data_IF_619644830026
#
_entry.id   IF_619644830026
#
_cell.length_a   1.000
_cell.length_b   1.000
_cell.length_c   1.000
_cell.angle_alpha   90.00
_cell.angle_beta   90.00
_cell.angle_gamma   90.00
#
_symmetry.space_group_name_H-M   'P 1'
#
loop_
_entity.id
_entity.type
_entity.pdbx_description
1 polymer ?
#
# COMPACT_ATOMS: atom_id res chain seq x y z
N UNK A 1 3.22 46.07 2.06
CA UNK A 1 3.18 44.71 2.64
C UNK A 1 3.18 43.51 1.42
N UNK A 2 1.78 43.21 0.80
CA UNK A 2 1.41 42.62 -0.06
C UNK A 2 2.07 42.61 -1.30
N UNK A 3 2.36 43.72 -1.87
CA UNK A 3 2.89 43.88 -3.38
C UNK A 3 4.41 43.45 -3.06
N UNK A 4 5.23 43.60 -1.85
CA UNK A 4 6.25 43.04 -2.23
C UNK A 4 6.75 41.84 -2.55
N UNK A 5 5.75 41.24 -2.09
CA UNK A 5 6.34 39.64 -2.60
C UNK A 5 6.07 39.22 -3.96
N UNK A 6 5.36 39.80 -4.52
CA UNK A 6 4.59 39.49 -6.09
C UNK A 6 5.47 39.97 -7.44
N UNK A 7 5.62 41.25 -6.98
CA UNK A 7 6.40 42.07 -7.62
C UNK A 7 7.71 42.57 -7.12
N UNK A 8 9.20 43.17 -6.58
CA UNK A 8 10.05 43.40 -6.66
C UNK A 8 9.59 45.37 -6.39
N UNK A 9 9.30 45.48 -8.02
CA UNK A 9 9.28 46.60 -8.38
C UNK A 9 8.28 47.13 -8.32
N UNK A 10 6.83 46.71 -7.84
CA UNK A 10 5.98 47.19 -6.98
C UNK A 10 5.47 48.64 -6.02
N UNK A 11 7.02 48.41 -5.36
CA UNK A 11 7.17 49.26 -4.16
C UNK A 11 7.83 50.45 -4.01
N UNK A 12 7.47 51.71 -3.41
CA UNK A 12 8.42 53.30 -3.53
C UNK A 12 10.06 52.79 -2.78
N UNK A 13 10.62 53.23 -3.29
CA UNK A 13 12.21 53.03 -3.38
C UNK A 13 12.66 53.10 -1.53
N UNK A 14 12.03 54.20 -1.34
CA UNK A 14 12.28 54.38 0.25
C UNK A 14 11.83 52.80 1.04
N UNK A 15 10.63 52.09 0.57
CA UNK A 15 10.41 50.98 1.53
C UNK A 15 11.21 49.75 1.02
N UNK A 16 11.49 49.16 -0.40
CA UNK A 16 13.06 48.65 -0.46
C UNK A 16 14.26 48.67 0.31
N UNK A 17 14.43 50.35 0.71
CA UNK A 17 15.62 49.99 1.52
C UNK A 17 15.54 49.71 2.96
N UNK A 18 14.14 50.17 3.04
CA UNK A 18 13.40 49.47 5.10
C UNK A 18 13.87 48.41 5.14
N UNK A 19 12.98 47.68 3.67
CA UNK A 19 13.34 45.73 4.15
C UNK A 19 14.31 44.82 3.82
N UNK A 20 15.28 45.99 3.06
CA UNK A 20 16.32 45.61 3.18
C UNK A 20 17.77 45.24 4.23
N UNK A 21 17.29 46.56 4.99
CA UNK A 21 18.00 46.76 6.31
C UNK A 21 17.94 45.87 7.72
N UNK A 22 16.58 45.16 7.39
CA UNK A 22 16.08 44.26 7.93
C UNK A 22 16.87 42.80 8.59
N UNK A 23 17.11 42.64 9.80
CA UNK A 23 18.15 41.60 10.13
C UNK A 23 17.23 40.13 9.83
N UNK A 24 17.69 39.42 9.60
CA UNK A 24 17.00 37.93 9.07
C UNK A 24 16.91 37.18 10.24
N UNK A 25 15.66 37.44 11.06
CA UNK A 25 15.47 36.75 12.36
C UNK A 25 15.19 35.16 11.79
N UNK A 26 16.22 34.36 12.17
CA UNK A 26 15.79 32.90 11.69
C UNK A 26 14.51 32.05 11.86
N UNK A 27 13.31 32.94 11.45
CA UNK A 27 11.78 32.55 11.73
C UNK A 27 12.26 32.17 9.76
N UNK A 28 11.37 31.09 9.70
CA UNK A 28 11.28 30.32 8.33
C UNK A 28 10.83 31.11 7.10
N UNK A 29 11.10 31.23 5.78
CA UNK A 29 10.47 32.24 4.66
C UNK A 29 8.88 32.82 5.66
N UNK A 30 8.59 33.63 4.83
CA UNK A 30 7.56 34.35 5.12
C UNK A 30 6.27 33.63 4.02
N UNK A 31 5.76 33.30 4.09
CA UNK A 31 4.72 31.76 2.76
C UNK A 31 3.44 32.77 2.67
N UNK A 32 3.80 32.49 0.90
CA UNK A 32 1.97 33.83 0.53
C UNK A 32 0.83 33.25 1.63
N UNK A 33 0.32 34.13 1.74
CA UNK A 33 -0.80 34.28 2.90
C UNK A 33 -2.01 34.63 2.23
N UNK A 34 -1.84 35.14 0.41
CA UNK A 34 -2.83 35.07 -0.18
C UNK A 34 -4.06 33.53 -0.18
N UNK A 35 -3.26 32.42 -0.48
CA UNK A 35 -3.58 30.98 -0.42
C UNK A 35 -4.91 30.66 0.66
N UNK A 36 -4.12 31.17 1.68
CA UNK A 36 -5.03 31.01 3.29
C UNK A 36 -5.54 32.14 3.70
N UNK A 37 -5.79 33.11 2.95
CA UNK A 37 -6.77 33.88 2.70
C UNK A 37 -8.46 33.92 2.01
N UNK A 38 -7.72 33.08 0.96
CA UNK A 38 -9.03 32.62 -0.38
C UNK A 38 -9.69 31.67 0.18
N UNK A 39 -8.88 30.45 1.25
CA UNK A 39 -9.55 29.52 1.51
C UNK A 39 -10.18 30.16 2.84
N UNK A 40 -9.87 30.91 3.64
CA UNK A 40 -10.97 31.18 4.81
C UNK A 40 -12.20 32.31 3.99
N UNK A 41 -12.05 32.90 3.85
CA UNK A 41 -12.96 33.84 2.37
C UNK A 41 -14.07 32.54 1.60
N UNK A 42 -13.68 31.66 1.39
CA UNK A 42 -13.98 30.75 0.34
C UNK A 42 -15.63 29.81 1.72
N UNK A 43 -14.51 29.29 2.77
CA UNK A 43 -15.23 28.90 3.97
C UNK A 43 -16.31 29.93 5.01
N UNK A 44 -16.22 31.28 5.09
CA UNK A 44 -17.04 31.94 5.45
C UNK A 44 -17.86 32.08 4.51
N UNK A 45 -17.80 31.88 3.00
CA UNK A 45 -19.14 31.80 2.35
C UNK A 45 -20.20 31.13 2.94
N UNK A 46 -19.48 29.48 2.89
CA UNK A 46 -20.30 28.78 3.24
C UNK A 46 -20.99 27.74 4.59
N UNK A 47 -20.76 28.24 5.29
CA UNK A 47 -20.55 28.52 6.72
C UNK A 47 -22.03 27.84 7.10
N UNK A 48 -23.14 27.15 5.88
CA UNK A 48 -23.65 26.37 6.43
C UNK A 48 -23.44 24.94 6.46
N UNK A 49 -22.16 24.49 5.92
CA UNK A 49 -22.69 23.26 6.11
C UNK A 49 -21.02 22.91 6.71
N UNK A 50 -21.27 21.88 8.00
CA UNK A 50 -20.15 21.11 8.46
C UNK A 50 -19.00 21.21 9.00
N UNK A 51 -19.12 21.19 10.34
CA UNK A 51 -17.81 20.96 11.22
C UNK A 51 -17.17 20.24 11.03
N UNK A 52 -15.92 20.55 9.76
CA UNK A 52 -15.14 19.96 9.29
C UNK A 52 -14.03 20.62 9.69
N UNK A 53 -12.75 19.94 10.52
CA UNK A 53 -11.55 20.23 11.09
C UNK A 53 -10.89 20.71 10.28
N UNK A 54 -10.54 21.69 10.18
CA UNK A 54 -9.58 22.92 9.32
C UNK A 54 -8.57 22.46 8.70
N UNK A 55 -8.03 21.24 8.03
CA UNK A 55 -7.21 21.14 7.09
C UNK A 55 -6.47 21.54 6.43
N UNK A 56 -5.19 21.99 6.34
CA UNK A 56 -4.44 22.58 5.34
C UNK A 56 -5.06 21.94 3.80
N UNK A 57 -5.83 23.15 2.95
CA UNK A 57 -6.06 22.14 1.16
C UNK A 57 -4.74 21.14 0.31
N UNK A 58 -3.55 21.83 0.93
CA UNK A 58 -2.12 20.91 0.78
C UNK A 58 -2.37 19.70 1.12
N UNK A 59 -2.39 19.48 2.43
CA UNK A 59 -2.97 18.15 3.42
C UNK A 59 -4.11 17.12 2.79
N UNK A 60 -4.64 17.88 2.38
CA UNK A 60 -6.07 17.20 1.82
C UNK A 60 -5.68 16.85 0.45
N UNK A 61 -4.74 17.58 -0.46
CA UNK A 61 -4.73 16.82 -2.09
C UNK A 61 -3.57 15.77 -1.92
N UNK A 62 -2.89 15.62 -0.40
CA UNK A 62 -2.03 14.62 -0.13
C UNK A 62 -2.59 13.21 0.14
N UNK A 63 -3.72 13.67 0.87
CA UNK A 63 -4.74 12.82 1.24
C UNK A 63 -5.17 12.10 0.13
N UNK A 64 -5.56 12.41 -0.90
CA UNK A 64 -6.29 11.81 -2.02
C UNK A 64 -5.27 10.99 -2.81
N UNK A 65 -3.76 11.46 -2.84
CA UNK A 65 -2.61 11.09 -3.64
C UNK A 65 -2.47 10.03 -2.69
N UNK A 66 -2.81 9.38 -1.44
CA UNK A 66 -2.33 8.62 -0.78
C UNK A 66 -3.78 7.36 -1.14
N UNK A 67 -4.81 7.51 -0.92
CA UNK A 67 -5.76 6.78 -1.57
C UNK A 67 -5.55 6.57 -2.64
N UNK A 68 -5.17 7.13 -3.64
CA UNK A 68 -4.87 6.88 -4.88
C UNK A 68 -3.97 5.55 -5.17
N UNK A 69 -2.53 5.62 -4.38
CA UNK A 69 -1.39 4.65 -4.57
C UNK A 69 -2.39 4.02 -3.73
N UNK A 70 -3.00 3.70 -2.86
CA UNK A 70 -3.39 2.59 -1.90
C UNK A 70 -4.39 1.62 -3.17
N UNK A 71 -4.80 2.17 -3.89
CA UNK A 71 -5.42 1.45 -5.06
C UNK A 71 -4.99 1.34 -6.10
N UNK A 72 -3.90 1.92 -6.57
CA UNK A 72 -2.73 1.19 -7.78
C UNK A 72 -2.22 -0.07 -6.89
N UNK A 73 -1.60 -0.67 -5.84
CA UNK A 73 -1.26 -1.29 -5.03
C UNK A 73 -2.58 -2.77 -5.14
N UNK A 74 -3.93 -2.26 -5.44
CA UNK A 74 -4.82 -2.82 -5.06
C UNK A 74 -5.12 -3.54 -6.61
N UNK A 75 -4.98 -2.68 -7.62
CA UNK A 75 -4.86 -3.21 -9.05
C UNK A 75 -3.45 -3.57 -9.36
N UNK A 76 -2.43 -3.54 -9.16
CA UNK A 76 -1.13 -3.72 -9.89
C UNK A 76 -0.01 -4.10 -8.85
N UNK A 77 -0.41 -4.48 -7.75
CA UNK A 77 0.59 -4.43 -6.73
C UNK A 77 0.40 -6.06 -7.28
N UNK A 78 0.39 -6.72 -7.84
CA UNK A 78 0.56 -8.28 -7.87
C UNK A 78 1.44 -8.36 -9.19
N UNK A 79 1.98 -7.37 -10.32
CA UNK A 79 3.13 -7.17 -10.97
C UNK A 79 4.28 -7.07 -10.52
N UNK A 80 4.09 -6.88 -8.95
CA UNK A 80 5.76 -6.56 -8.72
C UNK A 80 5.64 -7.48 -7.52
N UNK A 81 4.53 -8.71 -7.29
CA UNK A 81 4.60 -9.33 -6.04
C UNK A 81 6.00 -10.79 -6.78
N UNK A 82 6.13 -10.97 -5.55
CA UNK A 82 8.06 -11.94 -5.51
C UNK A 82 7.16 -13.51 -5.59
N UNK A 83 6.82 -14.03 -7.25
CA UNK A 83 5.94 -15.66 -7.33
C UNK A 83 7.02 -16.40 -7.70
N UNK A 84 8.25 -15.86 -8.36
CA UNK A 84 9.12 -16.96 -9.16
C UNK A 84 10.29 -16.85 -8.17
N UNK A 85 10.14 -18.68 -7.25
CA UNK A 85 11.13 -18.79 -6.52
C UNK A 85 12.41 -19.38 -7.14
N UNK A 86 12.68 -18.86 -8.57
CA UNK A 86 13.79 -19.23 -9.45
C UNK A 86 14.73 -17.77 -9.14
N UNK A 87 13.95 -16.60 -9.23
CA UNK A 87 14.81 -15.88 -9.57
C UNK A 87 14.88 -15.16 -10.74
N UNK A 88 14.43 -15.89 -11.77
CA UNK A 88 14.66 -15.91 -13.28
C UNK A 88 13.67 -14.79 -13.47
N UNK A 89 12.55 -14.26 -13.53
CA UNK A 89 11.39 -13.22 -14.16
C UNK A 89 11.61 -12.25 -13.18
N UNK A 90 12.01 -11.19 -14.56
CA UNK A 90 12.83 -9.78 -14.45
C UNK A 90 11.17 -9.26 -14.42
N UNK A 91 10.47 -8.62 -13.51
CA UNK A 91 9.47 -7.92 -13.62
C UNK A 91 9.83 -6.57 -14.01
N UNK A 92 8.49 -6.07 -14.80
CA UNK A 92 9.08 -4.34 -15.18
C UNK A 92 8.58 -3.85 -14.21
N UNK A 93 9.20 -2.20 -14.29
CA UNK A 93 8.92 -1.45 -12.84
C UNK A 93 7.38 -0.62 -13.32
N UNK A 94 6.30 -1.30 -12.57
CA UNK A 94 4.94 0.06 -12.28
C UNK A 94 5.32 1.08 -11.96
N UNK A 95 5.50 2.26 -12.70
CA UNK A 95 5.42 3.80 -12.19
C UNK A 95 4.34 3.75 -11.27
N UNK A 96 3.30 3.30 -11.12
CA UNK A 96 1.61 3.68 -10.40
C UNK A 96 2.23 3.07 -8.88
N UNK A 97 2.95 2.66 -8.65
CA UNK A 97 3.90 1.96 -7.40
C UNK A 97 4.12 2.65 -6.44
N UNK A 98 5.17 3.87 -7.54
CA UNK A 98 6.03 4.47 -6.81
C UNK A 98 5.40 5.55 -6.33
N UNK A 99 5.38 5.72 -5.04
CA UNK A 99 5.26 6.91 -4.00
C UNK A 99 5.63 8.29 -4.80
N UNK A 100 6.43 8.48 -5.70
CA UNK A 100 7.40 9.50 -6.42
C UNK A 100 6.66 9.86 -7.80
N UNK A 101 5.55 8.75 -8.07
CA UNK A 101 4.82 9.40 -9.16
C UNK A 101 3.24 9.64 -8.83
N UNK A 102 2.96 10.02 -7.43
CA UNK A 102 1.91 10.17 -6.87
C UNK A 102 2.21 11.97 -6.06
N UNK A 103 3.40 12.57 -6.46
CA UNK A 103 3.55 13.09 -6.20
C UNK A 103 4.13 13.43 -4.57
N UNK A 104 3.89 12.17 -3.94
CA UNK A 104 4.82 12.16 -2.46
C UNK A 104 6.25 11.92 -2.32
N UNK A 105 6.23 12.58 -1.74
CA UNK A 105 8.31 12.86 -1.54
C UNK A 105 8.46 12.43 -0.08
N UNK A 106 9.67 12.07 0.35
CA UNK A 106 10.39 11.49 1.73
C UNK A 106 9.83 12.25 2.75
N UNK A 107 9.95 13.22 2.58
CA UNK A 107 9.35 14.32 3.83
C UNK A 107 7.84 13.81 4.86
N UNK A 108 7.25 13.47 3.86
CA UNK A 108 5.70 12.98 3.86
C UNK A 108 5.90 11.82 4.32
N UNK A 109 6.94 10.51 4.48
CA UNK A 109 6.97 9.27 4.58
C UNK A 109 6.40 9.16 6.26
N UNK A 110 7.08 10.75 7.17
CA UNK A 110 6.74 10.94 7.99
C UNK A 110 5.33 11.34 8.68
N UNK A 111 4.47 11.57 7.56
CA UNK A 111 3.10 12.39 7.85
C UNK A 111 2.31 11.29 8.59
N UNK A 112 1.43 11.40 9.03
CA UNK A 112 0.18 10.56 9.51
C UNK A 112 -0.98 11.13 8.27
N UNK A 113 -1.45 9.66 7.70
CA UNK A 113 -2.58 9.67 6.54
C UNK A 113 -3.40 8.89 7.02
N UNK A 114 -4.96 9.34 6.57
CA UNK A 114 -6.01 8.37 7.14
C UNK A 114 -6.55 7.10 5.91
N UNK A 115 -6.43 6.21 6.18
CA UNK A 115 -5.80 4.70 5.31
C UNK A 115 -7.43 4.37 4.73
N UNK A 116 -8.30 5.08 5.28
CA UNK A 116 -9.67 4.93 4.08
C UNK A 116 -10.53 3.89 4.58
N UNK A 117 -10.15 3.40 3.01
CA UNK A 117 -10.80 1.98 2.90
C UNK A 117 -9.76 0.45 3.45
N UNK A 118 -8.58 1.11 3.67
CA UNK A 118 -7.58 -0.35 4.11
C UNK A 118 -8.04 -1.23 5.19
N UNK A 119 -8.05 -2.25 5.47
CA UNK A 119 -8.78 -3.01 6.44
C UNK A 119 -7.74 -3.43 7.35
N UNK A 120 -6.30 -2.39 7.77
CA UNK A 120 -5.26 -2.82 8.98
C UNK A 120 -6.16 -2.67 9.95
N UNK A 121 -7.61 -2.05 10.51
CA UNK A 121 -7.85 -1.97 11.88
C UNK A 121 -7.32 -0.73 12.73
N UNK A 122 -6.75 0.22 11.77
CA UNK A 122 -6.30 1.11 12.18
C UNK A 122 -6.99 2.52 10.94
N UNK A 123 -7.40 3.35 11.73
CA UNK A 123 -7.87 4.73 10.70
C UNK A 123 -6.88 5.69 10.13
N UNK A 124 -5.56 6.00 10.64
CA UNK A 124 -4.52 6.44 10.65
C UNK A 124 -3.39 5.89 10.94
N UNK A 125 -2.75 6.22 9.62
CA UNK A 125 -1.27 5.33 9.64
C UNK A 125 -0.06 6.39 8.84
N UNK A 126 1.34 6.63 9.30
CA UNK A 126 2.90 7.05 9.07
C UNK A 126 2.41 6.50 7.43
N UNK A 127 2.97 7.29 6.43
CA UNK A 127 3.06 6.87 4.79
C UNK A 127 4.05 6.19 5.05
N UNK A 128 5.16 6.02 5.43
CA UNK A 128 5.92 5.04 5.35
C UNK A 128 5.81 3.47 5.93
N UNK A 129 4.72 3.66 7.16
CA UNK A 129 4.51 2.40 7.41
C UNK A 129 3.41 1.70 6.44
N UNK A 130 2.45 2.57 5.65
CA UNK A 130 1.67 2.45 5.08
C UNK A 130 2.32 1.45 3.75
N UNK A 131 3.18 2.77 3.03
CA UNK A 131 3.95 1.41 2.15
C UNK A 131 4.40 0.33 2.41
N UNK A 132 5.26 0.37 3.80
CA UNK A 132 5.60 -0.96 3.65
C UNK A 132 4.72 -2.07 3.71
N UNK A 133 3.23 -1.83 4.17
CA UNK A 133 2.13 -2.79 4.67
C UNK A 133 1.15 -3.28 3.23
N UNK A 134 1.44 -2.12 2.26
CA UNK A 134 0.99 -2.13 1.31
C UNK A 134 2.20 -3.87 0.40
N UNK A 135 2.96 -3.13 0.06
CA UNK A 135 4.24 -4.14 -0.29
C UNK A 135 4.24 -5.42 0.55
N UNK A 136 4.14 -5.97 1.75
CA UNK A 136 3.95 -7.01 2.47
C UNK A 136 2.61 -7.55 1.74
N UNK A 137 1.91 -6.85 1.76
CA UNK A 137 0.17 -7.47 1.61
C UNK A 137 0.53 -8.13 -0.21
N UNK A 138 0.85 -6.96 -0.78
CA UNK A 138 0.38 -7.07 -2.54
C UNK A 138 1.72 -7.79 -2.79
N UNK A 139 2.49 -7.34 -2.62
CA UNK A 139 4.10 -7.60 -3.25
C UNK A 139 4.77 -8.64 -3.06
N UNK A 140 4.36 -9.59 -1.43
CA UNK A 140 4.99 -10.59 -1.03
C UNK A 140 4.74 -11.85 -1.89
N UNK A 141 4.95 -12.68 -1.76
CA UNK A 141 4.54 -14.27 -1.74
C UNK A 141 3.58 -14.51 -2.71
N UNK A 142 2.42 -13.61 -2.70
CA UNK A 142 0.91 -13.49 -2.90
C UNK A 142 0.99 -12.89 -3.98
N UNK A 143 0.08 -13.15 -4.97
CA UNK A 143 0.01 -11.94 -6.41
C UNK A 143 -1.79 -12.33 -6.08
N UNK A 144 -2.30 -11.04 -5.29
CA UNK A 144 -3.80 -10.80 -5.46
C UNK A 144 -4.31 -10.28 -6.35
N UNK A 145 -5.02 -10.78 -7.24
CA UNK A 145 -5.73 -10.32 -8.56
C UNK A 145 -7.41 -10.31 -8.42
N UNK A 146 -7.60 -9.18 -7.87
CA UNK A 146 -9.47 -9.57 -7.52
C UNK A 146 -9.98 -8.38 -8.25
N UNK A 147 -9.35 -7.12 -8.06
CA UNK A 147 -10.12 -6.06 -8.46
C UNK A 147 -11.10 -5.42 -9.74
N UNK A 148 -10.53 -6.35 -10.72
CA UNK A 148 -11.59 -6.86 -12.39
C UNK A 148 -13.15 -7.52 -11.71
N UNK A 149 -13.25 -8.14 -10.66
CA UNK A 149 -14.70 -8.16 -9.61
C UNK A 149 -15.84 -7.20 -10.04
N UNK A 150 -16.70 -7.25 -10.19
CA UNK A 150 -17.79 -6.43 -10.07
C UNK A 150 -18.81 -6.16 -8.74
N UNK A 151 -18.88 -7.16 -8.33
CA UNK A 151 -19.46 -7.24 -6.94
C UNK A 151 -18.52 -6.25 -5.68
N UNK A 152 -19.02 -5.53 -5.74
CA UNK A 152 -18.46 -4.65 -4.54
C UNK A 152 -18.20 -5.41 -2.86
N UNK A 153 -18.99 -6.23 -3.10
CA UNK A 153 -19.07 -6.96 -1.71
C UNK A 153 -18.19 -8.26 -1.79
N UNK A 154 -18.15 -9.15 -2.56
CA UNK A 154 -16.91 -9.44 -2.90
C UNK A 154 -15.55 -8.55 -2.42
N UNK A 155 -15.43 -7.82 -3.49
CA UNK A 155 -14.01 -6.95 -3.46
C UNK A 155 -13.53 -6.77 -1.86
N UNK A 156 -14.79 -5.63 -0.85
CA UNK A 156 -14.82 -6.00 0.64
C UNK A 156 -14.49 -6.75 1.50
N UNK A 157 -14.92 -8.07 1.21
CA UNK A 157 -14.72 -9.53 1.88
C UNK A 157 -13.27 -9.51 1.16
N UNK A 158 -12.77 -10.44 0.18
CA UNK A 158 -11.46 -9.97 -0.35
C UNK A 158 -10.21 -8.90 0.24
N UNK A 159 -10.56 -7.85 0.30
CA UNK A 159 -9.79 -7.00 1.12
C UNK A 159 -9.67 -7.06 2.65
N UNK A 160 -10.89 -7.55 3.43
CA UNK A 160 -11.00 -7.64 4.69
C UNK A 160 -9.85 -8.45 5.01
N UNK A 161 -9.81 -9.69 4.19
CA UNK A 161 -9.08 -10.89 4.15
C UNK A 161 -7.81 -10.77 3.98
N UNK A 162 -7.15 -10.56 3.37
CA UNK A 162 -6.22 -10.09 3.03
C UNK A 162 -5.33 -9.22 3.53
N UNK A 163 -5.45 -7.77 3.68
CA UNK A 163 -5.05 -6.85 4.50
C UNK A 163 -5.02 -6.73 5.52
N UNK A 164 -5.81 -7.56 6.47
CA UNK A 164 -6.08 -8.22 8.06
C UNK A 164 -5.05 -8.74 8.22
N UNK A 165 -4.46 -9.62 7.44
CA UNK A 165 -3.19 -10.04 8.08
C UNK A 165 -1.68 -9.80 7.52
N UNK A 166 -2.07 -8.58 6.41
CA UNK A 166 -1.01 -7.62 6.45
C UNK A 166 -0.06 -8.87 5.39
N UNK A 167 -0.75 -9.87 4.66
CA UNK A 167 0.43 -10.83 3.89
C UNK A 167 1.09 -11.88 4.82
N UNK A 168 0.77 -11.99 6.17
CA UNK A 168 1.07 -12.96 7.34
C UNK A 168 0.46 -13.86 7.86
N UNK A 169 -0.13 -15.00 7.17
CA UNK A 169 -0.64 -16.46 8.08
C UNK A 169 0.01 -16.62 8.83
N UNK A 170 -0.59 -16.31 10.35
CA UNK A 170 0.25 -16.52 11.80
C UNK A 170 -0.79 -18.27 11.50
N UNK A 171 0.11 -19.44 11.35
CA UNK A 171 0.00 -20.55 11.93
C UNK A 171 0.97 -20.72 13.04
N UNK A 172 0.65 -21.91 14.08
CA UNK A 172 0.73 -22.55 14.92
C UNK A 172 2.27 -23.48 15.02
N UNK A 173 2.98 -23.85 15.78
CA UNK A 173 4.14 -24.45 15.64
C UNK A 173 3.97 -26.10 15.02
N UNK A 174 2.59 -26.48 15.33
CA UNK A 174 1.91 -28.08 14.90
C UNK A 174 1.88 -27.83 13.68
N UNK A 175 1.09 -27.25 13.35
CA UNK A 175 0.43 -26.46 11.42
C UNK A 175 1.65 -26.62 10.53
N UNK A 176 2.93 -25.91 11.34
CA UNK A 176 4.17 -25.86 10.38
C UNK A 176 5.15 -26.86 10.34
N UNK A 177 5.11 -28.16 11.94
CA UNK A 177 5.39 -29.28 11.28
C UNK A 177 4.39 -30.26 10.42
N UNK A 178 3.58 -29.97 10.55
CA UNK A 178 2.48 -30.97 9.60
C UNK A 178 2.91 -30.51 7.51
N UNK A 179 3.07 -29.07 7.73
CA UNK A 179 3.39 -28.54 6.13
C UNK A 179 4.56 -29.30 6.07
N UNK A 180 5.62 -29.51 7.04
CA UNK A 180 6.91 -29.67 6.50
C UNK A 180 6.89 -31.44 6.19
N UNK A 181 6.36 -31.81 7.25
CA UNK A 181 5.96 -33.65 7.15
C UNK A 181 5.15 -33.89 5.87
N UNK A 182 4.16 -33.16 5.65
CA UNK A 182 3.69 -33.62 3.77
C UNK A 182 4.68 -33.10 3.05
N UNK A 183 5.48 -32.09 2.87
CA UNK A 183 6.47 -31.31 2.04
C UNK A 183 7.33 -32.81 1.67
N UNK A 184 8.14 -33.28 2.75
CA UNK A 184 8.60 -34.34 2.87
C UNK A 184 8.54 -35.66 2.69
N UNK A 185 7.40 -36.07 3.22
CA UNK A 185 6.63 -36.98 2.52
C UNK A 185 6.27 -37.30 0.98
N UNK A 186 5.87 -36.13 0.48
CA UNK A 186 5.79 -36.52 -1.16
C UNK A 186 7.60 -35.80 -1.56
N UNK A 187 8.50 -35.36 -1.49
CA UNK A 187 9.77 -35.42 -1.92
C UNK A 187 10.12 -37.09 -1.79
N UNK A 188 10.36 -37.82 -0.62
CA UNK A 188 10.54 -38.93 -0.29
C UNK A 188 9.86 -40.31 -1.29
N UNK A 189 8.39 -39.77 -1.73
CA UNK A 189 7.74 -40.44 -2.43
C UNK A 189 8.24 -40.56 -4.04
N UNK A 190 7.97 -39.43 -4.37
CA UNK A 190 9.06 -39.06 -5.76
C UNK A 190 10.17 -39.81 -5.74
N UNK A 191 11.31 -39.54 -4.93
CA UNK A 191 12.53 -40.41 -4.67
C UNK A 191 12.49 -41.86 -5.01
N UNK A 192 11.59 -42.26 -4.30
CA UNK A 192 11.59 -43.87 -3.98
C UNK A 192 11.03 -44.39 -5.43
N UNK A 193 9.89 -43.81 -5.90
CA UNK A 193 9.48 -43.92 -7.27
C UNK A 193 10.78 -43.86 -7.94
N UNK A 194 11.73 -42.93 -8.21
CA UNK A 194 12.36 -42.74 -8.97
C UNK A 194 13.42 -43.95 -9.12
N UNK A 195 13.56 -44.46 -8.02
CA UNK A 195 14.81 -45.25 -7.62
C UNK A 195 14.32 -46.86 -7.67
N UNK A 196 12.80 -47.22 -7.96
CA UNK A 196 12.48 -48.22 -8.01
C UNK A 196 11.85 -48.32 -9.40
N UNK A 197 11.57 -47.52 -10.14
CA UNK A 197 11.33 -47.48 -11.74
C UNK A 197 11.79 -46.60 -12.53
N UNK A 198 13.06 -46.60 -12.48
CA UNK A 198 14.34 -46.27 -13.88
C UNK A 198 13.89 -46.47 -15.18
N UNK A 199 12.95 -45.48 -15.68
CA UNK A 199 12.26 -45.68 -17.23
C UNK A 199 10.68 -45.83 -17.40
N UNK A 200 9.79 -45.62 -16.05
CA UNK A 200 8.74 -45.35 -15.94
C UNK A 200 8.36 -43.79 -16.38
N UNK A 201 7.65 -43.40 -17.06
CA UNK A 201 7.04 -41.91 -17.51
C UNK A 201 6.23 -41.56 -16.32
N UNK A 202 6.94 -40.38 -15.82
CA UNK A 202 6.27 -40.09 -14.41
C UNK A 202 5.68 -38.51 -14.51
N UNK A 203 4.91 -37.94 -14.28
CA UNK A 203 4.59 -36.50 -14.29
C UNK A 203 4.93 -36.12 -12.82
N UNK A 204 6.09 -36.00 -12.38
CA UNK A 204 6.91 -35.77 -11.40
C UNK A 204 6.26 -34.85 -10.72
N UNK A 205 5.75 -34.20 -9.73
CA UNK A 205 5.47 -33.31 -8.38
C UNK A 205 6.90 -32.42 -8.28
N UNK A 206 8.07 -32.66 -9.29
CA UNK A 206 9.09 -31.93 -8.66
C UNK A 206 8.89 -30.42 -9.17
N UNK A 207 8.63 -29.41 -7.92
CA UNK A 207 8.51 -27.81 -8.73
C UNK A 207 6.87 -27.53 -8.17
N UNK A 208 6.33 -28.45 -8.49
CA UNK A 208 5.04 -28.51 -7.80
C UNK A 208 4.24 -28.49 -6.76
N UNK A 209 4.92 -29.17 -5.38
CA UNK A 209 5.09 -30.20 -4.27
C UNK A 209 3.94 -29.22 -3.08
N UNK A 210 4.08 -28.04 -3.35
CA UNK A 210 2.88 -27.00 -2.59
C UNK A 210 1.49 -27.65 -3.13
N UNK A 211 1.14 -27.94 -4.52
CA UNK A 211 0.01 -28.23 -4.85
C UNK A 211 -0.80 -29.23 -3.73
N UNK A 212 0.25 -29.88 -3.31
CA UNK A 212 -0.46 -31.31 -2.51
C UNK A 212 -0.79 -31.07 -1.01
N UNK A 213 0.03 -30.01 -0.23
CA UNK A 213 -0.44 -29.77 0.76
C UNK A 213 -1.50 -28.74 1.13
N UNK A 214 -1.52 -27.92 -0.35
CA UNK A 214 -2.79 -26.97 -0.36
C UNK A 214 -4.16 -27.89 -0.76
N UNK A 215 -4.19 -29.08 -1.15
CA UNK A 215 -5.40 -29.61 -1.46
C UNK A 215 -6.12 -30.22 -0.54
N UNK A 216 -5.07 -30.64 0.83
CA UNK A 216 -5.75 -31.48 1.67
C UNK A 216 -6.29 -30.06 3.00
N UNK A 217 -5.64 -29.20 2.73
CA UNK A 217 -6.03 -28.01 3.79
C UNK A 217 -7.69 -27.59 3.14
N UNK A 218 -7.69 -27.51 1.62
CA UNK A 218 -8.74 -26.78 0.92
C UNK A 218 -10.45 -28.14 1.37
N UNK A 219 -9.60 -29.37 1.59
CA UNK A 219 -10.69 -30.17 1.94
C UNK A 219 -11.16 -30.53 3.23
N UNK A 220 -10.43 -29.58 4.50
CA UNK A 220 -10.50 -29.64 5.63
C UNK A 220 -11.20 -28.29 6.29
N UNK A 221 -11.23 -27.23 5.26
CA UNK A 221 -12.13 -26.07 5.46
C UNK A 221 -13.00 -26.36 4.99
N UNK A 222 -13.77 -26.91 3.85
CA UNK A 222 -14.99 -27.15 3.15
C UNK A 222 -16.02 -28.47 4.03
N UNK A 223 -14.82 -29.08 4.79
CA UNK A 223 -15.87 -29.86 6.16
C UNK A 223 -16.26 -28.88 7.46
N UNK A 224 -15.51 -27.45 7.38
CA UNK A 224 -15.70 -26.89 8.65
C UNK A 224 -17.16 -25.72 8.21
N UNK A 225 -17.21 -25.48 6.86
CA UNK A 225 -18.66 -24.74 6.78
C UNK A 225 -19.43 -25.26 6.25
N UNK A 226 -19.54 -26.60 6.51
CA UNK A 226 -20.77 -27.58 6.06
C UNK A 226 -21.22 -28.16 7.31
N UNK A 227 -21.35 -27.61 8.65
CA UNK A 227 -22.08 -27.67 9.93
C UNK A 227 -23.16 -26.21 9.66
N UNK A 228 -24.07 -26.26 9.85
CA UNK A 228 -24.99 -24.88 10.30
C UNK A 228 -25.08 -24.84 11.74
#
# INVERSE_FOLDING_TARGET
>A
MKTSLTDPDSVDANWRSMFQQLPGTGVKPDQFHSKTRDYFRRLAKDASRYSSAISDPDTNAKQVKVLQLINAYRFRGHQHANLDPLGLWKQDRVADLDPAYHDLTEADFQESFNVGSFAIGKDTMKLGDLIDALKQTYCGSIGAEYMHITSTEEKRWIQQRIESVAGHATFSADEKKRFLNELTAAEGLERYLGAKFPGAKRFSLEGGGRAGADAERADSSRRQERHP
#
